data_IF_216959934782
#
_entry.id   IF_216959934782
#
_cell.length_a   1.000
_cell.length_b   1.000
_cell.length_c   1.000
_cell.angle_alpha   90.00
_cell.angle_beta   90.00
_cell.angle_gamma   90.00
#
_symmetry.space_group_name_H-M   'P 1'
#
loop_
_entity.id
_entity.type
_entity.pdbx_description
1 polymer ?
#
# COMPACT_ATOMS: atom_id res chain seq x y z
N UNK A 1 9.64 -12.74 -40.67
CA UNK A 1 9.25 -12.15 -40.01
C UNK A 1 9.65 -12.46 -38.64
N UNK A 2 11.20 -12.10 -38.26
CA UNK A 2 11.58 -12.69 -37.18
C UNK A 2 10.95 -11.52 -35.76
N UNK A 3 10.38 -11.86 -34.77
CA UNK A 3 9.81 -11.11 -33.50
C UNK A 3 10.45 -11.99 -32.88
N UNK A 4 12.12 -11.51 -32.38
CA UNK A 4 13.05 -11.86 -31.23
C UNK A 4 13.14 -10.43 -30.65
N UNK A 5 12.16 -10.25 -30.03
CA UNK A 5 13.19 -9.73 -28.40
C UNK A 5 11.50 -8.70 -27.74
N UNK A 6 10.66 -9.67 -27.29
CA UNK A 6 10.35 -9.56 -26.08
C UNK A 6 11.35 -9.62 -24.47
N UNK A 7 11.72 -8.97 -24.35
CA UNK A 7 12.91 -8.58 -23.20
C UNK A 7 11.19 -9.15 -22.26
N UNK A 8 11.61 -9.98 -21.16
CA UNK A 8 10.24 -10.47 -20.65
C UNK A 8 10.07 -8.78 -19.35
N UNK A 9 10.04 -8.24 -19.51
CA UNK A 9 9.13 -7.10 -18.85
C UNK A 9 7.56 -7.86 -18.74
N UNK A 10 7.57 -8.91 -17.86
CA UNK A 10 6.22 -9.23 -17.33
C UNK A 10 5.61 -8.13 -16.51
N UNK A 11 4.90 -7.40 -17.67
CA UNK A 11 4.21 -6.09 -17.20
C UNK A 11 3.40 -6.58 -15.97
N UNK A 12 3.63 -6.16 -15.08
CA UNK A 12 2.36 -6.52 -13.98
C UNK A 12 1.37 -5.86 -13.95
N UNK A 13 0.17 -6.87 -14.63
CA UNK A 13 -1.24 -5.82 -15.03
C UNK A 13 -1.93 -6.12 -13.32
N UNK A 14 -3.04 -5.28 -13.11
CA UNK A 14 -3.27 -4.94 -12.12
C UNK A 14 -4.95 -6.15 -12.61
N UNK A 15 -5.36 -6.99 -11.73
CA UNK A 15 -6.44 -8.04 -11.84
C UNK A 15 -8.05 -7.62 -11.75
N UNK A 16 -7.69 -6.10 -11.36
CA UNK A 16 -9.45 -5.65 -11.40
C UNK A 16 -9.83 -4.83 -12.87
N UNK A 17 -8.46 -3.97 -13.38
CA UNK A 17 -8.38 -3.17 -14.31
C UNK A 17 -8.00 -3.65 -15.76
N UNK A 18 -7.06 -4.58 -16.00
CA UNK A 18 -6.22 -4.99 -16.44
C UNK A 18 -5.42 -4.00 -17.20
N UNK A 19 -4.74 -3.08 -16.59
CA UNK A 19 -3.94 -2.10 -16.52
C UNK A 19 -2.60 -2.36 -16.19
N UNK A 20 -1.49 -1.87 -17.12
CA UNK A 20 0.16 -2.08 -16.19
C UNK A 20 0.15 -1.08 -14.98
N UNK A 21 0.67 -1.49 -13.87
CA UNK A 21 1.12 -1.21 -12.26
C UNK A 21 2.40 -0.07 -13.43
N UNK A 22 2.80 0.68 -12.57
CA UNK A 22 4.15 1.32 -12.42
C UNK A 22 5.19 0.53 -11.42
N UNK A 23 6.18 0.92 -11.53
CA UNK A 23 7.07 0.62 -10.57
C UNK A 23 6.72 1.18 -8.81
N UNK A 24 5.98 1.70 -8.72
CA UNK A 24 5.60 2.25 -7.83
C UNK A 24 4.50 1.37 -7.29
N UNK A 25 3.76 1.27 -8.14
CA UNK A 25 2.17 0.40 -7.43
C UNK A 25 2.88 -1.48 -7.60
N UNK A 26 3.97 -1.50 -8.10
CA UNK A 26 4.98 -3.07 -7.69
C UNK A 26 4.95 -3.11 -6.19
N UNK A 27 5.05 -2.61 -5.60
CA UNK A 27 5.62 -2.58 -4.30
C UNK A 27 4.25 -2.11 -3.36
N UNK A 28 3.25 -1.81 -4.16
CA UNK A 28 1.73 -1.56 -3.42
C UNK A 28 1.07 -2.51 -3.05
N UNK A 29 0.83 -2.61 -1.74
CA UNK A 29 -0.10 -3.76 -1.37
C UNK A 29 -0.94 -3.52 -0.28
N UNK A 30 -2.45 -2.67 -0.89
CA UNK A 30 -2.66 -2.13 0.42
C UNK A 30 -3.85 -3.30 1.55
N UNK A 31 -3.68 -4.48 1.22
CA UNK A 31 -3.93 -5.71 2.30
C UNK A 31 -2.53 -6.37 2.21
N UNK A 32 -2.52 -6.80 3.46
CA UNK A 32 -1.60 -7.58 4.21
C UNK A 32 -1.57 -9.31 3.52
N UNK A 33 -2.91 -9.39 2.90
CA UNK A 33 -2.67 -11.03 1.94
C UNK A 33 -1.89 -11.30 0.70
N UNK A 34 -1.31 -9.88 0.26
CA UNK A 34 -0.01 -10.26 -0.67
C UNK A 34 -1.28 -9.81 -2.06
N UNK A 35 -2.51 -9.33 -1.84
CA UNK A 35 -3.68 -8.76 -3.04
C UNK A 35 -3.42 -7.55 -3.62
N UNK A 36 -2.39 -7.76 -4.80
CA UNK A 36 -1.66 -6.57 -5.30
C UNK A 36 -2.64 -5.68 -6.48
N UNK A 37 -3.11 -4.65 -6.27
CA UNK A 37 -4.02 -4.28 -6.87
C UNK A 37 -3.36 -2.64 -7.69
N UNK A 38 -3.44 -1.76 -8.98
CA UNK A 38 -3.56 -0.55 -8.76
C UNK A 38 -4.09 0.87 -7.31
N UNK A 39 -3.65 1.44 -7.68
CA UNK A 39 -3.71 2.43 -6.62
C UNK A 39 -5.13 3.51 -7.37
N UNK A 40 -5.82 3.29 -8.03
CA UNK A 40 -7.21 3.88 -8.72
C UNK A 40 -8.18 2.67 -8.26
N UNK A 41 -7.93 1.12 -8.52
CA UNK A 41 -8.94 0.46 -8.20
C UNK A 41 -8.82 0.53 -6.67
N UNK A 42 -7.83 0.49 -5.83
CA UNK A 42 -8.16 0.29 -4.27
C UNK A 42 -9.04 2.09 -3.77
N UNK A 43 -8.83 3.23 -4.73
CA UNK A 43 -9.67 4.46 -4.22
C UNK A 43 -11.47 4.09 -4.36
N UNK A 44 -11.36 3.51 -5.86
CA UNK A 44 -12.52 3.01 -6.29
C UNK A 44 -13.47 2.29 -4.76
N UNK A 45 -12.64 1.21 -5.00
CA UNK A 45 -13.09 0.23 -3.79
C UNK A 45 -13.09 0.83 -1.88
N UNK A 46 -12.17 1.52 -2.04
CA UNK A 46 -12.45 2.18 -0.68
C UNK A 46 -13.95 3.40 -0.52
N UNK A 47 -14.14 4.04 -1.87
CA UNK A 47 -15.41 4.89 -1.96
C UNK A 47 -16.60 4.06 -2.55
N UNK A 48 -16.59 3.10 -2.87
CA UNK A 48 -17.44 1.78 -3.13
C UNK A 48 -18.56 1.02 -2.09
N UNK A 49 -19.86 0.94 -2.15
CA UNK A 49 -20.91 0.36 -0.88
C UNK A 49 -20.33 -0.74 -0.49
N UNK A 50 -19.70 -1.41 -1.38
CA UNK A 50 -19.07 -2.23 -0.44
C UNK A 50 -17.95 -2.56 0.63
N UNK A 51 -17.63 -1.37 1.37
CA UNK A 51 -17.30 -1.04 1.90
C UNK A 51 -15.60 -1.19 2.17
N UNK A 52 -14.94 -1.23 1.13
CA UNK A 52 -13.43 -0.63 1.10
C UNK A 52 -12.69 -2.16 1.79
N UNK A 53 -13.28 -3.46 1.61
CA UNK A 53 -12.92 -4.77 1.61
C UNK A 53 -11.92 -5.33 0.42
N UNK A 54 -11.07 -5.91 0.92
CA UNK A 54 -10.39 -6.77 -0.11
C UNK A 54 -10.97 -7.83 -0.73
N UNK A 55 -10.89 -8.11 -2.10
CA UNK A 55 -11.29 -8.87 -3.07
C UNK A 55 -11.33 -10.36 -2.83
N UNK A 56 -10.03 -10.37 -2.30
CA UNK A 56 -9.73 -11.53 -2.20
C UNK A 56 -9.46 -11.77 -1.08
N UNK A 57 -9.35 -11.31 0.44
CA UNK A 57 -10.05 -12.06 1.80
C UNK A 57 -10.76 -10.93 2.25
N UNK A 58 -11.86 -10.14 1.53
CA UNK A 58 -12.84 -9.69 2.45
C UNK A 58 -12.42 -9.25 3.92
N UNK A 59 -11.48 -8.49 3.87
CA UNK A 59 -11.00 -7.92 5.26
C UNK A 59 -10.68 -6.87 4.53
N UNK A 60 -10.98 -5.74 5.86
CA UNK A 60 -10.85 -4.15 5.60
C UNK A 60 -9.48 -3.83 5.07
N UNK A 61 -9.32 -3.17 4.35
CA UNK A 61 -7.87 -2.01 3.98
C UNK A 61 -7.69 -1.15 5.45
N UNK A 62 -6.05 -2.39 5.73
CA UNK A 62 -5.55 -1.69 7.09
C UNK A 62 -5.44 0.10 6.75
N UNK A 63 -6.43 1.01 7.47
CA UNK A 63 -6.44 2.65 6.99
C UNK A 63 -5.51 3.37 7.88
N UNK A 64 -4.90 2.79 8.66
CA UNK A 64 -3.44 3.54 9.58
C UNK A 64 -2.61 4.02 9.10
N UNK A 65 -2.51 4.72 8.98
CA UNK A 65 -0.57 5.36 8.39
C UNK A 65 -0.26 5.29 9.34
N UNK A 66 0.14 4.61 10.55
CA UNK A 66 0.96 4.56 11.76
C UNK A 66 -0.17 5.05 12.95
N UNK A 67 0.01 4.01 13.81
CA UNK A 67 0.10 4.53 15.24
C UNK A 67 0.63 5.46 15.46
N UNK A 68 0.66 6.83 14.91
CA UNK A 68 1.50 7.92 15.57
C UNK A 68 0.72 8.11 16.70
N UNK A 69 1.03 7.73 17.77
CA UNK A 69 1.21 7.37 19.49
C UNK A 69 1.63 9.03 19.48
N UNK A 70 0.91 10.25 19.42
CA UNK A 70 1.77 11.17 20.11
C UNK A 70 2.40 11.03 21.59
N UNK A 71 3.53 11.17 20.94
CA UNK A 71 4.45 11.46 22.37
C UNK A 71 3.86 12.18 23.30
N UNK A 72 3.59 11.72 24.66
CA UNK A 72 3.01 12.91 25.04
C UNK A 72 4.24 13.84 26.14
N UNK A 73 4.08 15.15 26.07
CA UNK A 73 5.00 16.36 26.53
C UNK A 73 5.93 16.04 27.44
N UNK A 74 5.20 14.77 28.22
CA UNK A 74 6.25 14.26 29.33
C UNK A 74 7.34 13.20 28.94
N UNK A 75 7.76 12.71 27.76
CA UNK A 75 8.60 11.88 27.11
C UNK A 75 9.80 13.07 26.55
N UNK A 76 9.47 14.09 26.16
CA UNK A 76 10.02 15.29 25.89
C UNK A 76 11.42 15.73 26.45
N UNK A 77 10.98 16.00 27.72
CA UNK A 77 11.48 16.35 29.25
C UNK A 77 12.53 15.32 29.31
N UNK A 78 12.67 14.12 29.29
CA UNK A 78 13.56 13.08 29.91
C UNK A 78 14.61 13.26 28.82
N UNK A 79 14.37 13.92 27.75
CA UNK A 79 15.70 13.61 26.64
C UNK A 79 16.43 14.46 26.80
N UNK A 80 16.16 15.37 27.30
CA UNK A 80 16.97 17.10 27.25
C UNK A 80 18.08 16.93 28.75
N UNK A 81 17.20 15.98 29.64
CA UNK A 81 17.86 15.81 31.43
C UNK A 81 19.02 14.87 31.04
N UNK A 82 19.10 13.94 29.91
CA UNK A 82 20.21 13.05 29.78
C UNK A 82 21.67 13.61 29.53
N UNK A 83 21.86 14.93 28.73
CA UNK A 83 22.59 15.60 28.38
C UNK A 83 23.62 16.78 29.00
N UNK A 84 23.68 16.40 30.13
CA UNK A 84 23.91 17.04 31.24
C UNK A 84 24.36 17.01 32.53
N UNK A 85 25.21 15.22 33.07
CA UNK A 85 26.22 14.76 33.38
C UNK A 85 27.63 15.13 32.89
#
# INVERSE_FOLDING_TARGET
MSVLNQSGEEQVECPLCMESLEVDDLNFFPCTCGYQICRFCWHRIRHDENGGLCPACRKPYSENPADFIPLTQEQHDRVFTSDLD
#
